data_IF_640663869133
#
_entry.id   IF_640663869133
#
_cell.length_a   1.000
_cell.length_b   1.000
_cell.length_c   1.000
_cell.angle_alpha   90.00
_cell.angle_beta   90.00
_cell.angle_gamma   90.00
#
_symmetry.space_group_name_H-M   'P 1'
#
loop_
_entity.id
_entity.type
_entity.pdbx_description
1 polymer ?
#
# COMPACT_ATOMS: atom_id res chain seq x y z
N UNK A 1 -3.14 37.01 8.38
CA UNK A 1 -4.29 36.89 8.83
C UNK A 1 -5.37 36.29 8.58
N UNK A 2 -5.03 34.30 8.05
CA UNK A 2 -5.91 33.78 7.12
C UNK A 2 -5.56 31.84 7.84
N UNK A 3 -4.62 31.59 8.52
CA UNK A 3 -4.40 30.71 8.88
C UNK A 3 -5.14 30.03 9.41
N UNK A 4 -6.00 30.36 11.00
CA UNK A 4 -6.66 30.23 11.89
C UNK A 4 -7.93 30.16 11.80
N UNK A 5 -8.52 30.67 10.36
CA UNK A 5 -10.15 30.64 9.83
C UNK A 5 -9.94 29.04 9.34
N UNK A 6 -8.89 28.76 8.49
CA UNK A 6 -8.90 27.56 7.73
C UNK A 6 -8.54 26.48 8.48
N UNK A 7 -8.22 26.65 9.91
CA UNK A 7 -8.00 25.18 10.42
C UNK A 7 -9.42 25.43 11.10
N UNK A 8 -10.27 26.33 11.59
CA UNK A 8 -11.89 25.79 12.27
C UNK A 8 -12.34 25.32 11.00
N UNK A 9 -12.51 25.49 9.49
CA UNK A 9 -12.93 24.73 8.65
C UNK A 9 -13.07 23.11 8.70
N UNK A 10 -11.90 22.62 9.23
CA UNK A 10 -11.84 21.06 9.34
C UNK A 10 -11.59 20.64 11.29
N UNK A 11 -11.01 21.50 11.56
CA UNK A 11 -11.63 21.09 13.15
C UNK A 11 -12.61 21.18 14.19
N UNK A 12 -13.97 20.00 13.57
CA UNK A 12 -15.57 20.32 14.84
C UNK A 12 -14.81 19.35 14.97
N UNK A 13 -15.06 19.03 16.23
CA UNK A 13 -14.78 18.47 17.19
C UNK A 13 -16.02 18.09 18.32
N UNK A 14 -16.99 16.92 17.66
CA UNK A 14 -18.21 16.79 18.43
C UNK A 14 -18.06 16.79 19.93
N UNK A 15 -18.73 17.20 20.43
CA UNK A 15 -18.81 17.36 21.80
C UNK A 15 -18.99 15.56 22.37
N UNK A 16 -19.75 14.96 21.83
CA UNK A 16 -20.83 13.76 22.28
C UNK A 16 -19.64 12.55 21.28
N UNK A 17 -18.51 11.72 22.13
CA UNK A 17 -17.30 11.00 21.51
C UNK A 17 -18.68 10.07 20.66
N UNK A 18 -19.86 9.68 20.60
CA UNK A 18 -20.70 8.60 19.66
C UNK A 18 -20.32 8.90 18.24
N UNK A 19 -20.02 10.52 17.83
CA UNK A 19 -20.53 11.10 16.63
C UNK A 19 -18.80 10.88 15.97
N UNK A 20 -18.02 10.07 16.67
CA UNK A 20 -16.50 9.59 15.91
C UNK A 20 -17.08 7.91 15.62
N UNK A 21 -18.22 7.82 16.08
CA UNK A 21 -17.99 6.04 15.34
C UNK A 21 -17.92 5.39 14.12
N UNK A 22 -18.58 6.21 13.42
CA UNK A 22 -18.93 6.31 12.08
C UNK A 22 -17.50 6.18 11.51
N UNK A 23 -16.44 7.59 11.53
CA UNK A 23 -15.01 7.85 11.26
C UNK A 23 -14.21 6.69 11.66
N UNK A 24 -14.47 6.16 12.88
CA UNK A 24 -13.64 5.11 13.48
C UNK A 24 -13.66 3.76 12.53
N UNK A 25 -15.00 3.30 12.33
CA UNK A 25 -15.39 2.30 11.48
C UNK A 25 -14.40 2.47 10.40
N UNK A 26 -14.83 3.71 9.36
CA UNK A 26 -14.33 3.75 7.54
C UNK A 26 -12.96 3.51 8.33
N UNK A 27 -12.44 4.28 9.18
CA UNK A 27 -10.50 4.25 9.24
C UNK A 27 -10.40 2.67 9.25
N UNK A 28 -10.80 1.97 10.13
CA UNK A 28 -10.44 0.44 10.79
C UNK A 28 -11.09 -0.28 9.33
N UNK A 29 -11.77 0.12 8.06
CA UNK A 29 -12.07 -0.95 7.30
C UNK A 29 -11.00 -0.21 6.24
N UNK A 30 -10.53 0.45 5.88
CA UNK A 30 -9.35 1.12 5.47
C UNK A 30 -8.01 0.70 5.69
N UNK A 31 -8.16 0.62 6.85
CA UNK A 31 -6.52 -0.10 7.52
C UNK A 31 -6.61 -1.35 7.35
N UNK A 32 -7.65 -2.11 7.30
CA UNK A 32 -7.77 -3.72 7.14
C UNK A 32 -7.84 -3.98 5.69
N UNK A 33 -7.93 -2.92 4.55
CA UNK A 33 -8.21 -3.12 3.65
C UNK A 33 -6.47 -2.77 2.51
N UNK A 34 -6.32 -1.93 3.48
CA UNK A 34 -4.48 -1.64 2.84
C UNK A 34 -3.25 -2.33 3.37
N UNK A 35 -3.71 -3.02 4.61
CA UNK A 35 -2.96 -4.33 4.90
C UNK A 35 -2.92 -5.58 4.59
N UNK A 36 -4.52 -6.05 3.76
CA UNK A 36 -4.73 -7.37 2.97
C UNK A 36 -4.22 -6.75 1.60
N UNK A 37 -4.29 -5.74 1.11
CA UNK A 37 -3.44 -5.46 -0.76
C UNK A 37 -2.40 -5.26 0.14
N UNK A 38 -1.58 -4.82 0.55
CA UNK A 38 -0.02 -4.67 0.75
C UNK A 38 0.09 -6.37 0.76
N UNK A 39 -0.14 -7.45 1.52
CA UNK A 39 0.13 -8.68 1.50
C UNK A 39 -0.36 -9.38 0.42
N UNK A 40 -0.93 -8.49 -0.57
CA UNK A 40 -1.39 -9.77 -1.86
C UNK A 40 -0.47 -8.74 -2.90
N UNK A 41 -0.01 -7.81 -2.39
CA UNK A 41 0.99 -7.14 -3.45
C UNK A 41 2.62 -7.78 -3.08
N UNK A 42 2.69 -7.87 -2.14
CA UNK A 42 4.43 -9.14 -1.81
C UNK A 42 3.95 -10.32 -2.23
N UNK A 43 2.77 -10.91 -1.44
CA UNK A 43 2.70 -12.81 -2.45
C UNK A 43 2.70 -12.42 -3.92
N UNK A 44 2.23 -11.66 -4.54
CA UNK A 44 2.25 -11.16 -6.15
C UNK A 44 3.84 -10.81 -6.73
N UNK A 45 4.46 -10.09 -5.77
CA UNK A 45 5.92 -9.54 -6.77
C UNK A 45 6.51 -11.07 -6.21
N UNK A 46 6.74 -11.56 -4.92
CA UNK A 46 7.72 -13.27 -4.65
C UNK A 46 7.36 -13.99 -5.85
N UNK A 47 6.29 -14.28 -6.29
CA UNK A 47 5.56 -15.51 -7.17
C UNK A 47 6.34 -14.75 -8.29
N UNK A 48 6.19 -12.97 -9.20
CA UNK A 48 7.00 -12.82 -10.37
C UNK A 48 8.03 -12.92 -10.27
N UNK A 49 9.05 -12.63 -9.53
CA UNK A 49 10.47 -12.35 -8.92
C UNK A 49 11.04 -14.01 -9.47
N UNK A 50 10.36 -14.78 -8.41
CA UNK A 50 10.74 -16.64 -8.77
C UNK A 50 10.63 -16.59 -10.30
N UNK A 51 9.65 -16.48 -11.00
CA UNK A 51 9.27 -16.82 -12.48
C UNK A 51 10.45 -16.01 -13.59
N UNK A 52 10.66 -14.70 -12.83
CA UNK A 52 11.94 -14.05 -13.62
C UNK A 52 12.93 -14.76 -13.59
N UNK A 53 13.79 -15.08 -12.36
CA UNK A 53 14.94 -15.84 -12.23
C UNK A 53 14.97 -16.96 -12.82
N UNK A 54 14.17 -18.31 -13.15
CA UNK A 54 14.14 -18.90 -13.46
C UNK A 54 13.97 -18.95 -15.11
N UNK A 55 13.47 -17.75 -15.42
CA UNK A 55 13.24 -17.24 -17.18
C UNK A 55 14.83 -17.28 -17.32
N UNK A 56 15.03 -16.10 -16.52
CA UNK A 56 16.35 -15.64 -16.82
C UNK A 56 17.86 -16.59 -16.79
N UNK A 57 17.45 -17.79 -15.74
CA UNK A 57 18.20 -18.80 -15.76
C UNK A 57 18.23 -19.89 -17.35
N UNK A 58 17.05 -19.65 -17.78
CA UNK A 58 16.58 -20.35 -19.10
C UNK A 58 17.39 -19.87 -19.81
N UNK A 59 17.54 -18.40 -20.35
CA UNK A 59 18.14 -17.31 -21.05
C UNK A 59 20.22 -17.70 -21.11
N UNK A 60 19.74 -17.77 -19.62
CA UNK A 60 21.49 -17.68 -19.53
C UNK A 60 22.22 -19.23 -19.90
N UNK A 61 21.25 -20.49 -20.05
CA UNK A 61 21.80 -21.84 -20.45
C UNK A 61 21.75 -22.33 -21.96
N UNK A 62 20.21 -20.96 -22.37
CA UNK A 62 20.82 -20.91 -24.19
C UNK A 62 21.97 -19.83 -24.62
N UNK A 63 22.64 -19.48 -23.95
CA UNK A 63 24.00 -18.28 -23.70
C UNK A 63 23.49 -16.64 -24.75
N UNK A 64 21.94 -17.08 -24.87
CA UNK A 64 21.07 -15.53 -24.69
C UNK A 64 21.92 -14.34 -24.57
N UNK A 65 21.75 -14.30 -23.02
CA UNK A 65 22.37 -13.05 -22.35
C UNK A 65 23.57 -13.90 -21.33
N UNK A 66 24.70 -12.52 -21.63
CA UNK A 66 26.06 -13.32 -20.79
C UNK A 66 25.78 -11.45 -19.36
N UNK A 67 26.48 -12.32 -18.42
CA UNK A 67 26.93 -11.38 -17.69
C UNK A 67 27.71 -9.71 -17.96
N UNK A 68 26.96 -8.71 -17.97
CA UNK A 68 28.09 -7.43 -18.61
C UNK A 68 28.96 -7.44 -17.48
N UNK A 69 30.45 -7.75 -17.39
CA UNK A 69 30.98 -8.18 -16.22
C UNK A 69 31.42 -6.74 -15.42
#
# INVERSE_FOLDING_TARGET
>A
MMIPYILNLFLYFPEDKREYIPAAITCTLFLIAALLTMRLIIKISKYQEEKAKQFEEQLRRENIIQDDK
#
